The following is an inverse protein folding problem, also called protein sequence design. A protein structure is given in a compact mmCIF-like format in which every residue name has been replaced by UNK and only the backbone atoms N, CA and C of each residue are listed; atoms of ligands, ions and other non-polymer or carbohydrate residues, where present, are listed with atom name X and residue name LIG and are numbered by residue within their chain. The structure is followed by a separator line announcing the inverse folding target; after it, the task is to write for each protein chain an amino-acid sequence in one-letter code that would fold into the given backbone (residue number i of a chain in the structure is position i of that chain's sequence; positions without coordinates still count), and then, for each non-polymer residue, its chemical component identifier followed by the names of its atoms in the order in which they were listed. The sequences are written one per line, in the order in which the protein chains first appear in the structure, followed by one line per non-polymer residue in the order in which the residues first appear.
data_IF_695871316239
#
_entry.id   IF_695871316239
#
_cell.length_a   1.000
_cell.length_b   1.000
_cell.length_c   1.000
_cell.angle_alpha   90.00
_cell.angle_beta   90.00
_cell.angle_gamma   90.00
#
_symmetry.space_group_name_H-M   'P 1'
#
loop_
_entity.id
_entity.type
_entity.pdbx_description
1 polymer ?
#
# COMPACT_ATOMS: atom_id res chain seq x y z
N UNK A 1 10.32 12.93 14.89
CA UNK A 1 9.13 13.20 14.15
C UNK A 1 9.75 13.53 13.05
N UNK A 2 9.04 13.05 12.03
CA UNK A 2 9.11 13.40 10.84
C UNK A 2 8.05 14.60 10.61
N UNK A 3 8.79 15.58 9.73
CA UNK A 3 7.87 17.06 9.78
C UNK A 3 8.12 16.95 7.99
N UNK A 4 6.97 17.55 7.18
CA UNK A 4 7.25 17.99 5.63
C UNK A 4 6.92 19.87 5.77
N UNK A 5 7.79 20.58 5.10
CA UNK A 5 7.88 21.70 5.28
C UNK A 5 6.93 21.88 3.27
N UNK A 6 6.08 22.19 3.51
CA UNK A 6 5.66 22.75 1.97
C UNK A 6 6.13 24.02 1.60
N UNK A 7 6.53 24.55 0.75
CA UNK A 7 6.48 26.20 0.19
C UNK A 7 5.63 26.22 -1.39
N UNK A 8 4.07 26.88 -0.71
CA UNK A 8 3.38 26.92 -1.94
C UNK A 8 3.21 28.14 -2.85
N UNK A 9 2.50 28.52 -3.55
CA UNK A 9 2.68 29.57 -4.56
C UNK A 9 2.60 28.86 -6.47
N UNK A 10 2.80 27.66 -6.68
CA UNK A 10 3.00 26.79 -7.70
C UNK A 10 1.75 26.08 -8.00
N UNK A 11 0.76 26.42 -9.27
CA UNK A 11 0.17 25.57 -9.64
C UNK A 11 0.42 24.07 -10.20
N UNK A 12 0.25 23.14 -9.51
CA UNK A 12 0.58 21.36 -10.08
C UNK A 12 -0.03 21.12 -11.52
N UNK A 13 1.19 21.06 -12.16
CA UNK A 13 0.94 20.14 -13.80
C UNK A 13 1.65 18.73 -13.97
N UNK A 14 0.85 17.76 -14.52
CA UNK A 14 1.26 16.57 -15.11
C UNK A 14 0.30 15.23 -14.25
N UNK A 15 0.87 14.15 -14.67
CA UNK A 15 0.57 13.15 -14.46
C UNK A 15 1.49 12.14 -13.09
N UNK A 16 0.89 11.40 -12.25
CA UNK A 16 1.48 10.96 -11.70
C UNK A 16 0.56 9.26 -11.83
N UNK A 17 1.59 8.30 -11.77
CA UNK A 17 0.80 6.86 -11.37
C UNK A 17 0.32 6.55 -10.07
N UNK A 18 -0.62 6.13 -9.41
CA UNK A 18 -1.17 5.34 -8.46
C UNK A 18 -0.89 4.83 -7.80
N UNK A 19 -0.51 4.00 -6.80
CA UNK A 19 0.19 2.53 -6.30
C UNK A 19 -1.57 2.04 -6.08
N UNK A 20 -1.31 0.71 -5.37
CA UNK A 20 -2.89 -0.10 -5.61
C UNK A 20 -3.38 0.47 -4.34
N UNK A 21 -4.72 -0.43 -3.89
CA UNK A 21 -5.80 0.08 -3.18
C UNK A 21 -5.34 -0.42 -1.70
N UNK A 22 -5.15 0.36 -0.23
CA UNK A 22 -4.77 -0.28 0.69
C UNK A 22 -5.35 -1.12 0.87
N UNK A 23 -6.73 -1.10 1.14
CA UNK A 23 -7.53 -1.50 1.76
C UNK A 23 -8.51 -3.08 0.70
N UNK A 24 -7.89 -2.73 -0.02
CA UNK A 24 -7.84 -3.54 -1.21
C UNK A 24 -6.41 -5.16 -1.13
N UNK A 25 -5.63 -4.67 -0.87
CA UNK A 25 -4.88 -5.76 -0.51
C UNK A 25 -4.40 -6.06 0.59
N UNK A 26 -5.34 -5.36 1.75
CA UNK A 26 -5.43 -5.76 2.71
C UNK A 26 -5.93 -6.77 3.04
N UNK A 27 -7.58 -6.80 2.50
CA UNK A 27 -8.22 -7.81 2.17
C UNK A 27 -8.08 -8.63 1.86
N UNK A 28 -6.90 -9.06 0.53
CA UNK A 28 -6.69 -9.99 -0.40
C UNK A 28 -5.74 -10.73 0.49
N UNK A 29 -4.48 -9.93 1.21
CA UNK A 29 -3.84 -10.60 2.33
C UNK A 29 -4.02 -11.69 3.15
N UNK A 30 -4.87 -11.01 3.84
CA UNK A 30 -6.14 -12.16 4.52
C UNK A 30 -6.83 -13.17 3.77
N UNK A 31 -7.41 -13.15 3.41
CA UNK A 31 -8.03 -14.22 1.95
C UNK A 31 -7.25 -15.03 1.16
N UNK A 32 -5.96 -14.95 1.61
CA UNK A 32 -5.07 -15.98 1.36
C UNK A 32 -4.61 -16.80 2.26
N UNK A 33 -5.18 -16.67 3.24
CA UNK A 33 -5.17 -18.03 4.49
C UNK A 33 -6.52 -18.50 4.68
N UNK A 34 -7.35 -18.20 3.99
CA UNK A 34 -8.87 -19.48 3.31
C UNK A 34 -8.14 -20.42 2.34
N UNK A 35 -7.36 -19.85 1.38
CA UNK A 35 -6.48 -21.07 0.27
C UNK A 35 -5.37 -21.81 0.50
N UNK A 36 -5.63 -23.05 -0.31
CA UNK A 36 -4.18 -23.53 -0.41
C UNK A 36 -3.14 -23.25 -1.26
N UNK A 37 -2.17 -23.00 -0.89
CA UNK A 37 -0.66 -22.89 -2.00
C UNK A 37 -0.31 -21.34 -1.92
N UNK A 38 0.01 -21.16 -3.08
CA UNK A 38 0.91 -19.95 -3.51
C UNK A 38 -0.02 -19.00 -4.10
N UNK A 39 -0.50 -17.49 -3.21
CA UNK A 39 -0.53 -16.76 -4.07
C UNK A 39 0.23 -15.47 -4.03
N UNK A 40 0.08 -14.61 -5.07
CA UNK A 40 0.76 -13.12 -5.53
C UNK A 40 -0.38 -12.43 -5.53
N UNK A 41 0.24 -11.41 -4.74
CA UNK A 41 -0.51 -9.97 -4.92
C UNK A 41 0.37 -8.54 -5.78
N UNK A 42 0.23 -8.12 -6.52
CA UNK A 42 0.65 -7.62 -7.72
C UNK A 42 -0.25 -6.03 -7.17
N UNK A 43 0.25 -4.91 -7.78
CA UNK A 43 0.21 -3.65 -7.23
C UNK A 43 0.15 -2.91 -5.82
N UNK A 44 0.97 -3.78 -4.72
CA UNK A 44 0.60 -3.85 -3.78
C UNK A 44 1.58 -2.21 -3.37
N UNK A 45 0.56 -1.45 -2.68
CA UNK A 45 1.33 -0.04 -2.06
C UNK A 45 2.39 -0.41 -1.17
N UNK A 46 3.50 0.56 -1.17
CA UNK A 46 4.85 0.03 -0.44
C UNK A 46 4.50 1.35 1.10
N UNK A 47 3.28 0.84 2.24
CA UNK A 47 3.35 1.55 3.44
C UNK A 47 3.23 0.78 4.44
N UNK A 48 3.44 1.47 5.48
CA UNK A 48 3.25 1.04 6.67
C UNK A 48 2.09 -0.10 7.32
N UNK A 49 1.10 0.11 7.23
CA UNK A 49 -0.21 -1.06 6.85
C UNK A 49 0.14 -2.33 6.06
N UNK A 50 0.74 -2.19 5.09
CA UNK A 50 1.12 -3.04 4.25
C UNK A 50 1.96 -3.93 4.95
N UNK A 51 2.98 -3.70 5.11
CA UNK A 51 4.62 -4.02 6.22
C UNK A 51 4.03 -4.31 7.72
N UNK A 52 3.35 -3.66 8.28
CA UNK A 52 2.31 -4.33 9.48
C UNK A 52 1.27 -5.70 9.64
N UNK A 53 0.65 -5.79 8.59
CA UNK A 53 -0.45 -7.39 8.26
C UNK A 53 0.64 -7.92 7.50
N UNK A 54 1.74 -7.49 6.86
CA UNK A 54 2.63 -8.83 6.24
C UNK A 54 3.74 -9.44 7.86
N UNK A 55 3.53 -8.66 9.00
CA UNK A 55 4.49 -8.80 10.15
C UNK A 55 3.32 -9.97 10.78
N UNK A 56 1.76 -9.28 10.83
CA UNK A 56 0.86 -10.36 11.49
C UNK A 56 0.64 -11.69 11.21
N UNK A 57 0.86 -11.86 9.27
CA UNK A 57 0.46 -12.80 8.89
C UNK A 57 1.80 -14.05 8.71
N UNK A 58 3.19 -13.70 9.72
CA UNK A 58 4.33 -14.62 9.56
C UNK A 58 4.04 -15.48 10.76
#
# INVERSE_FOLDING_TARGET
MNQLVIEGGKPLSGQVRVSGAKNAVLKLMAATLMGQGRFVISNVPDIADVHSMAKVLR
#
